data_IF_913609624880
#
_entry.id   IF_913609624880
#
_cell.length_a   1.000
_cell.length_b   1.000
_cell.length_c   1.000
_cell.angle_alpha   90.00
_cell.angle_beta   90.00
_cell.angle_gamma   90.00
#
_symmetry.space_group_name_H-M   'P 1'
#
loop_
_entity.id
_entity.type
_entity.pdbx_description
1 polymer ?
#
# COMPACT_ATOMS: atom_id res chain seq x y z
N UNK A 1 24.17 0.28 14.39
CA UNK A 1 22.73 0.61 14.69
C UNK A 1 22.52 -0.94 14.51
N UNK A 2 22.01 -2.21 15.45
CA UNK A 2 21.37 -3.02 15.12
C UNK A 2 20.43 -3.64 14.26
N UNK A 3 20.12 -4.43 13.43
CA UNK A 3 19.11 -4.76 12.48
C UNK A 3 18.14 -5.78 13.82
N UNK A 4 16.94 -5.23 14.31
CA UNK A 4 16.10 -6.47 14.92
C UNK A 4 15.87 -7.50 13.88
N UNK A 5 15.93 -8.63 14.47
CA UNK A 5 15.43 -10.07 14.08
C UNK A 5 14.21 -10.43 14.20
N UNK A 6 13.20 -10.43 13.71
CA UNK A 6 11.73 -10.33 13.61
C UNK A 6 11.16 -11.58 13.72
N UNK A 7 10.54 -11.76 14.84
CA UNK A 7 9.27 -12.76 14.65
C UNK A 7 9.11 -13.55 14.14
N UNK A 8 8.25 -14.83 14.25
CA UNK A 8 7.55 -15.34 12.96
C UNK A 8 6.42 -14.80 12.94
N UNK A 9 5.84 -14.09 14.48
CA UNK A 9 4.50 -13.61 14.30
C UNK A 9 4.47 -12.22 13.87
N UNK A 10 5.60 -12.04 13.94
CA UNK A 10 5.50 -10.15 13.20
C UNK A 10 6.01 -10.14 11.41
N UNK A 11 6.66 -11.24 11.15
CA UNK A 11 6.69 -11.42 9.81
C UNK A 11 5.32 -12.27 8.90
N UNK A 12 4.07 -12.45 9.81
CA UNK A 12 2.92 -12.97 9.47
C UNK A 12 2.40 -11.84 9.15
N UNK A 13 2.21 -11.08 10.53
CA UNK A 13 1.59 -9.36 10.13
C UNK A 13 2.44 -8.67 9.17
N UNK A 14 3.60 -8.48 8.47
CA UNK A 14 4.45 -7.75 7.59
C UNK A 14 3.91 -8.43 6.15
N UNK A 15 3.78 -9.89 6.15
CA UNK A 15 2.98 -10.33 4.80
C UNK A 15 1.97 -9.99 4.34
N UNK A 16 0.77 -9.80 5.74
CA UNK A 16 -0.31 -9.36 5.19
C UNK A 16 -0.15 -7.80 4.92
N UNK A 17 0.15 -7.15 5.46
CA UNK A 17 0.65 -5.48 5.47
C UNK A 17 1.04 -5.16 4.04
N UNK A 18 2.23 -5.82 3.30
CA UNK A 18 2.70 -5.64 1.97
C UNK A 18 1.74 -6.30 1.15
N UNK A 19 1.06 -7.44 1.28
CA UNK A 19 -0.04 -7.46 0.46
C UNK A 19 -1.49 -6.55 0.20
N UNK A 20 -1.85 -6.46 1.17
CA UNK A 20 -2.61 -5.02 1.26
C UNK A 20 -2.10 -3.62 0.07
N UNK A 21 -0.65 -3.37 0.83
CA UNK A 21 0.54 -2.60 0.39
C UNK A 21 0.41 -2.62 -1.44
N UNK A 22 0.56 -4.17 -2.08
CA UNK A 22 0.40 -4.57 -3.31
C UNK A 22 -1.02 -3.73 -4.14
N UNK A 23 -2.02 -4.82 -3.21
CA UNK A 23 -3.10 -4.18 -3.86
C UNK A 23 -3.21 -2.98 -4.22
N UNK A 24 -3.06 -1.90 -3.48
CA UNK A 24 -2.77 -0.74 -4.14
C UNK A 24 -2.28 -0.47 -5.12
N UNK A 25 -1.38 -0.48 -5.21
CA UNK A 25 -0.56 -0.70 -6.17
C UNK A 25 -0.90 -0.78 -7.71
N UNK A 26 -1.38 -2.18 -7.44
CA UNK A 26 -2.46 -2.78 -8.94
C UNK A 26 -3.56 -1.45 -9.16
N UNK A 27 -4.60 -1.54 -8.02
CA UNK A 27 -5.37 -0.28 -8.43
C UNK A 27 -5.34 0.75 -8.78
N UNK A 28 -4.25 1.65 -8.51
CA UNK A 28 -3.66 3.02 -9.13
C UNK A 28 -3.18 2.54 -10.48
N UNK A 29 -2.90 1.85 -11.25
CA UNK A 29 -2.18 1.94 -12.25
C UNK A 29 -2.77 2.54 -13.47
N UNK A 30 -4.33 2.40 -13.83
CA UNK A 30 -5.18 2.60 -14.47
C UNK A 30 -5.03 4.50 -14.33
N UNK A 31 -4.74 5.15 -13.35
CA UNK A 31 -5.27 6.63 -12.89
C UNK A 31 -3.45 7.69 -13.61
N UNK A 32 -2.68 6.39 -13.57
CA UNK A 32 -1.25 7.11 -13.22
C UNK A 32 -1.29 7.44 -15.36
N UNK A 33 -1.77 8.90 -15.43
CA UNK A 33 -1.68 9.49 -16.53
C UNK A 33 -1.26 10.85 -17.02
N UNK A 34 -0.89 10.97 -18.25
CA UNK A 34 -0.13 12.64 -17.94
C UNK A 34 -1.40 13.43 -17.91
N UNK A 35 -1.16 14.66 -16.96
CA UNK A 35 -2.06 15.48 -16.36
C UNK A 35 -2.81 15.16 -15.31
N UNK A 36 -2.34 14.37 -14.92
CA UNK A 36 -2.88 13.89 -12.95
C UNK A 36 -1.96 14.67 -12.41
N UNK A 37 -2.32 15.08 -11.66
CA UNK A 37 -1.74 15.55 -10.15
C UNK A 37 -0.78 14.10 -9.27
N UNK A 38 0.17 14.15 -8.69
CA UNK A 38 0.42 13.15 -7.60
C UNK A 38 -0.71 13.67 -6.31
N UNK A 39 -1.20 14.27 -6.38
CA UNK A 39 -2.19 14.75 -4.71
C UNK A 39 -3.74 14.04 -5.28
N UNK A 40 -3.87 13.98 -6.48
CA UNK A 40 -4.90 13.26 -6.95
C UNK A 40 -4.57 11.85 -6.88
N UNK A 41 -3.45 10.91 -6.94
CA UNK A 41 -2.99 9.84 -6.63
C UNK A 41 -3.43 9.57 -5.90
N UNK A 42 -2.46 10.23 -5.07
CA UNK A 42 -2.26 10.16 -3.21
C UNK A 42 -3.92 9.78 -2.66
N UNK A 43 -4.83 10.96 -2.91
CA UNK A 43 -6.08 10.61 -2.53
C UNK A 43 -7.21 9.83 -2.90
N UNK A 44 -6.80 8.86 -4.16
CA UNK A 44 -7.35 7.54 -4.63
C UNK A 44 -6.84 6.33 -3.95
N UNK A 45 -5.29 6.51 -3.82
CA UNK A 45 -4.75 5.44 -2.59
C UNK A 45 -5.69 5.40 -1.40
N UNK A 46 -5.22 6.69 -0.66
CA UNK A 46 -6.12 6.92 0.60
C UNK A 46 -7.48 6.44 0.44
N UNK A 47 -8.59 6.90 -0.16
CA UNK A 47 -9.74 6.47 -0.51
C UNK A 47 -9.79 4.77 -0.47
N UNK A 48 -8.67 4.05 -1.20
CA UNK A 48 -9.36 2.62 -1.28
C UNK A 48 -8.54 2.21 -0.28
N UNK A 49 -7.40 2.53 0.50
CA UNK A 49 -6.94 1.72 1.67
C UNK A 49 -7.59 2.38 2.79
N UNK A 50 -8.82 3.32 3.16
CA UNK A 50 -9.58 3.29 3.63
C UNK A 50 -11.24 2.98 3.58
N UNK A 51 -11.69 2.64 2.86
CA UNK A 51 -12.72 2.08 2.10
C UNK A 51 -13.16 0.83 1.50
N UNK A 52 -12.16 0.35 1.03
CA UNK A 52 -11.92 -1.11 0.23
C UNK A 52 -11.25 -2.21 0.59
N UNK A 53 -10.00 -1.60 1.55
CA UNK A 53 -8.83 -2.58 1.95
C UNK A 53 -9.67 -2.96 3.53
N UNK A 54 -9.13 -4.18 4.17
CA UNK A 54 -9.45 -4.97 5.26
C UNK A 54 -8.68 -5.56 5.98
#
# INVERSE_FOLDING_TARGET
MAIPLRTEEEIMKLREACKLASDVLIMIEPYVKAGVTTGELDRICHEYMVNEQK
#
